data_IF_248434951942
#
_entry.id   IF_248434951942
#
_cell.length_a   1.000
_cell.length_b   1.000
_cell.length_c   1.000
_cell.angle_alpha   90.00
_cell.angle_beta   90.00
_cell.angle_gamma   90.00
#
_symmetry.space_group_name_H-M   'P 1'
#
loop_
_entity.id
_entity.type
_entity.pdbx_description
1 polymer ?
#
# COMPACT_ATOMS: atom_id res chain seq x y z
N UNK A 1 23.15 -6.35 1.41
CA UNK A 1 21.58 -6.32 0.82
C UNK A 1 21.66 -6.56 -0.40
N UNK A 2 22.27 -5.51 -1.24
CA UNK A 2 22.11 -5.89 -3.01
C UNK A 2 22.59 -7.51 -3.21
N UNK A 3 23.49 -7.85 -2.52
CA UNK A 3 23.68 -10.06 -3.07
C UNK A 3 23.13 -10.38 -2.11
N UNK A 4 22.08 -10.08 -1.64
CA UNK A 4 21.17 -10.77 -0.37
C UNK A 4 19.50 -10.96 -1.35
N UNK A 5 19.46 -9.77 -2.44
CA UNK A 5 18.21 -10.12 -2.93
C UNK A 5 17.69 -10.80 -3.61
N UNK A 6 18.68 -12.03 -4.85
CA UNK A 6 18.34 -13.39 -5.05
C UNK A 6 17.60 -14.18 -3.97
N UNK A 7 17.68 -13.90 -2.76
CA UNK A 7 17.24 -15.03 -1.63
C UNK A 7 15.31 -14.29 -1.94
N UNK A 8 15.27 -13.32 -2.17
CA UNK A 8 13.77 -12.96 -1.93
C UNK A 8 13.18 -12.50 -3.23
N UNK A 9 13.90 -12.07 -4.37
CA UNK A 9 12.97 -11.86 -5.84
C UNK A 9 14.27 -13.22 -6.31
N UNK A 10 13.37 -13.65 -7.48
CA UNK A 10 14.07 -14.34 -8.64
C UNK A 10 14.36 -13.07 -10.09
N UNK A 11 15.14 -12.68 -9.57
CA UNK A 11 16.27 -11.65 -10.57
C UNK A 11 17.03 -12.70 -11.35
N UNK A 12 16.98 -13.95 -11.63
CA UNK A 12 17.29 -14.80 -13.20
C UNK A 12 16.49 -14.77 -13.82
N UNK A 13 15.32 -14.67 -13.58
CA UNK A 13 14.17 -14.98 -14.34
C UNK A 13 13.85 -13.51 -15.02
N UNK A 14 13.91 -12.13 -13.93
CA UNK A 14 13.85 -10.66 -14.42
C UNK A 14 15.16 -10.79 -15.12
N UNK A 15 16.23 -10.81 -15.29
CA UNK A 15 17.17 -10.71 -16.08
C UNK A 15 17.06 -11.60 -17.38
N UNK A 16 16.67 -12.69 -17.20
CA UNK A 16 16.75 -13.57 -18.43
C UNK A 16 15.36 -13.38 -20.03
N UNK A 17 14.33 -12.43 -19.27
CA UNK A 17 13.43 -11.82 -19.66
C UNK A 17 13.67 -10.93 -20.57
N UNK A 18 14.41 -10.36 -20.47
CA UNK A 18 15.03 -8.89 -20.99
C UNK A 18 14.05 -7.86 -21.08
N UNK A 19 13.06 -7.91 -19.85
CA UNK A 19 11.92 -6.63 -19.74
C UNK A 19 13.40 -5.52 -19.42
N UNK A 20 12.72 -4.22 -19.89
CA UNK A 20 13.67 -2.69 -19.55
C UNK A 20 12.67 -2.27 -18.42
N UNK A 21 13.51 -1.97 -17.39
CA UNK A 21 12.88 -1.72 -16.35
C UNK A 21 13.22 0.13 -16.47
N UNK A 22 12.42 1.41 -15.86
CA UNK A 22 13.19 2.74 -15.28
C UNK A 22 12.79 2.50 -13.90
N UNK A 23 13.77 3.15 -13.55
CA UNK A 23 13.50 3.82 -12.27
C UNK A 23 13.71 4.95 -11.81
N UNK A 24 13.25 5.59 -11.01
CA UNK A 24 13.29 6.90 -10.24
C UNK A 24 13.21 7.60 -9.22
N UNK A 25 14.74 7.40 -8.75
CA UNK A 25 14.84 7.42 -7.46
C UNK A 25 13.74 8.49 -6.40
N UNK A 26 13.62 9.46 -7.07
CA UNK A 26 13.05 10.92 -6.52
C UNK A 26 13.77 11.64 -5.86
N UNK A 27 15.72 11.55 -6.29
CA UNK A 27 16.44 12.46 -5.58
C UNK A 27 16.34 11.51 -4.02
N UNK A 28 15.98 10.43 -3.76
CA UNK A 28 16.22 9.26 -2.20
C UNK A 28 17.50 8.82 -2.48
N UNK A 29 17.43 7.98 -1.12
CA UNK A 29 18.81 7.64 -0.58
C UNK A 29 19.58 6.39 -1.41
N UNK A 30 17.98 5.98 -2.00
CA UNK A 30 18.52 4.65 -2.74
C UNK A 30 18.98 4.51 -3.82
N UNK A 31 19.32 5.41 -4.47
CA UNK A 31 19.60 6.02 -5.67
C UNK A 31 21.45 5.15 -6.09
N UNK A 32 22.24 4.84 -5.25
CA UNK A 32 23.18 4.01 -5.44
C UNK A 32 23.02 2.48 -5.59
N UNK A 33 22.47 2.11 -4.96
CA UNK A 33 21.72 0.79 -4.97
C UNK A 33 21.59 0.53 -6.46
N UNK A 34 20.81 1.16 -7.38
CA UNK A 34 20.41 0.92 -8.34
C UNK A 34 21.37 -0.05 -9.81
N UNK A 35 22.23 0.88 -9.76
CA UNK A 35 23.55 0.28 -10.49
C UNK A 35 24.46 -0.77 -10.36
N UNK A 36 24.53 -1.06 -9.05
CA UNK A 36 25.23 -2.32 -8.63
C UNK A 36 24.08 -3.75 -8.60
N UNK A 37 23.13 -3.21 -8.58
CA UNK A 37 21.93 -4.47 -8.83
C UNK A 37 21.75 -4.21 -10.37
N UNK A 38 21.95 -3.46 -11.16
CA UNK A 38 21.40 -3.89 -12.45
C UNK A 38 23.03 -4.42 -13.08
N UNK A 39 24.17 -4.06 -12.75
CA UNK A 39 25.54 -5.10 -13.08
C UNK A 39 25.54 -6.14 -12.18
N UNK A 40 25.50 -6.51 -11.18
CA UNK A 40 25.41 -7.80 -10.38
C UNK A 40 24.46 -8.75 -11.02
N UNK A 41 23.54 -8.38 -11.25
CA UNK A 41 22.11 -9.60 -11.92
C UNK A 41 22.04 -9.35 -13.13
N UNK A 42 22.59 -8.54 -14.02
CA UNK A 42 22.37 -8.55 -15.54
C UNK A 42 21.13 -8.09 -15.78
N UNK A 43 20.65 -6.89 -15.04
CA UNK A 43 19.22 -6.05 -15.07
C UNK A 43 19.51 -5.91 -16.28
N UNK A 44 18.53 -5.45 -17.54
CA UNK A 44 17.94 -4.18 -17.99
C UNK A 44 17.57 -2.88 -17.75
N UNK A 45 18.02 -2.56 -16.86
CA UNK A 45 17.67 -1.46 -15.93
C UNK A 45 18.18 0.34 -16.37
N UNK A 46 17.43 1.03 -16.34
CA UNK A 46 17.53 2.67 -16.52
C UNK A 46 17.17 3.72 -15.30
N UNK A 47 18.32 4.33 -14.46
CA UNK A 47 18.03 4.80 -13.36
C UNK A 47 17.35 6.32 -14.43
N UNK A 48 16.24 7.04 -14.80
CA UNK A 48 16.37 7.85 -15.08
C UNK A 48 16.16 9.12 -14.70
N UNK A 49 16.56 9.42 -13.91
CA UNK A 49 16.67 10.36 -13.16
C UNK A 49 18.09 10.35 -11.49
N UNK A 50 19.49 10.80 -11.90
CA UNK A 50 20.41 10.58 -11.40
C UNK A 50 21.05 11.54 -10.56
N UNK A 51 19.78 12.96 -10.46
CA UNK A 51 20.06 14.24 -9.58
C UNK A 51 19.69 13.92 -8.44
N UNK A 52 21.15 14.25 -7.64
CA UNK A 52 21.47 14.71 -6.31
C UNK A 52 20.98 15.89 -5.66
N UNK A 53 19.51 16.38 -5.60
CA UNK A 53 19.44 18.00 -4.99
C UNK A 53 18.70 18.39 -3.89
N UNK A 54 19.43 18.72 -2.77
CA UNK A 54 18.85 18.47 -1.02
C UNK A 54 17.86 20.05 -0.84
N UNK A 55 17.55 20.05 -2.45
CA UNK A 55 16.11 21.25 -2.25
C UNK A 55 15.33 20.63 -3.13
N UNK A 56 15.36 19.64 -3.91
CA UNK A 56 14.34 18.56 -4.89
C UNK A 56 14.10 19.23 -5.75
N UNK A 57 14.45 20.48 -6.00
CA UNK A 57 13.95 21.27 -7.01
C UNK A 57 13.59 21.04 -8.54
N UNK A 58 13.96 19.87 -8.69
CA UNK A 58 13.70 18.81 -10.07
C UNK A 58 12.13 18.22 -9.83
N UNK A 59 11.26 18.27 -8.53
CA UNK A 59 10.72 17.43 -8.76
C UNK A 59 8.95 18.51 -9.17
N UNK A 60 8.12 18.09 -9.78
CA UNK A 60 6.88 18.27 -9.81
C UNK A 60 6.30 18.97 -8.57
N UNK A 61 5.52 19.80 -8.66
CA UNK A 61 4.86 20.49 -7.59
C UNK A 61 3.33 20.20 -7.44
N UNK A 62 3.18 19.24 -6.14
CA UNK A 62 1.86 18.27 -5.89
C UNK A 62 0.46 19.34 -5.50
N UNK A 63 -0.50 18.76 -5.63
CA UNK A 63 -2.07 20.28 -5.66
C UNK A 63 -2.05 21.29 -4.88
N UNK A 64 -1.45 21.11 -3.77
CA UNK A 64 -0.88 22.33 -3.07
C UNK A 64 -0.16 22.93 -3.26
N UNK A 65 0.95 22.91 -4.16
CA UNK A 65 2.10 23.82 -4.57
C UNK A 65 2.83 23.73 -3.91
N UNK A 66 3.24 22.17 -2.89
CA UNK A 66 4.46 21.44 -2.38
C UNK A 66 5.28 20.51 -2.88
N UNK A 67 6.81 20.89 -2.44
CA UNK A 67 7.20 19.68 -3.32
C UNK A 67 7.29 18.23 -1.95
N UNK A 68 6.82 17.23 -2.38
CA UNK A 68 6.61 15.83 -1.94
C UNK A 68 7.33 15.17 -2.85
N UNK A 69 8.12 14.05 -2.02
CA UNK A 69 8.88 13.13 -2.85
C UNK A 69 7.97 11.69 -2.83
N UNK A 70 6.62 11.68 -2.96
CA UNK A 70 5.64 10.55 -2.67
C UNK A 70 5.46 9.70 -3.76
N UNK A 71 6.19 8.72 -3.78
CA UNK A 71 5.69 7.24 -5.12
C UNK A 71 4.83 7.21 -5.45
N UNK A 72 3.43 7.22 -4.28
CA UNK A 72 2.00 7.34 -4.61
C UNK A 72 1.40 8.25 -5.36
N UNK A 73 2.16 9.64 -5.37
CA UNK A 73 1.47 10.99 -5.78
C UNK A 73 1.39 10.90 -7.52
N UNK A 74 0.49 11.01 -7.86
CA UNK A 74 0.74 10.88 -9.38
C UNK A 74 1.59 12.64 -10.17
N UNK A 75 1.41 13.62 -9.32
CA UNK A 75 2.28 14.64 -9.32
C UNK A 75 3.99 14.34 -9.14
N UNK A 76 4.13 13.49 -8.06
CA UNK A 76 4.97 13.10 -7.92
C UNK A 76 5.84 12.31 -8.82
N UNK A 77 5.09 12.21 -9.34
CA UNK A 77 5.36 10.99 -10.42
C UNK A 77 5.40 10.71 -11.95
N UNK A 78 5.10 12.06 -12.12
CA UNK A 78 4.89 12.71 -13.38
C UNK A 78 4.97 12.54 -14.48
N UNK A 79 6.66 12.45 -14.07
CA UNK A 79 7.81 12.32 -15.18
C UNK A 79 7.96 10.78 -15.59
N UNK A 80 8.07 10.26 -14.59
CA UNK A 80 8.02 8.70 -14.81
C UNK A 80 6.49 8.46 -15.36
N UNK A 81 5.57 8.26 -15.67
CA UNK A 81 4.28 8.22 -15.57
C UNK A 81 4.12 8.60 -17.35
N UNK A 82 4.81 9.90 -17.91
CA UNK A 82 5.16 10.46 -19.09
C UNK A 82 6.36 9.29 -19.76
N UNK A 83 6.70 8.72 -19.34
CA UNK A 83 8.11 7.94 -19.50
C UNK A 83 7.14 6.36 -20.10
N UNK A 84 6.09 5.65 -19.24
CA UNK A 84 5.50 4.65 -19.21
C UNK A 84 5.89 3.87 -20.43
N UNK A 85 5.69 3.90 -21.66
CA UNK A 85 5.30 3.44 -22.65
C UNK A 85 6.98 3.13 -23.25
N UNK A 86 7.81 3.49 -22.52
CA UNK A 86 9.38 3.41 -22.88
C UNK A 86 10.18 2.52 -21.91
N UNK A 87 9.48 1.88 -21.20
CA UNK A 87 9.70 0.44 -20.24
C UNK A 87 8.68 -0.12 -20.72
N UNK A 88 9.31 -1.40 -20.23
CA UNK A 88 8.03 -2.68 -19.82
C UNK A 88 7.62 -2.35 -18.32
N UNK A 89 8.27 -2.11 -17.31
CA UNK A 89 7.77 -1.46 -15.80
C UNK A 89 8.74 -0.63 -15.79
N UNK A 90 8.06 0.30 -14.68
CA UNK A 90 9.14 0.98 -13.87
C UNK A 90 8.42 1.40 -12.72
N UNK A 91 9.23 2.03 -11.86
CA UNK A 91 9.56 2.20 -10.52
C UNK A 91 9.98 3.95 -9.95
N UNK A 92 9.49 4.09 -8.95
CA UNK A 92 9.98 5.70 -7.78
C UNK A 92 9.60 4.95 -6.76
N UNK A 93 10.60 5.67 -5.86
CA UNK A 93 10.45 5.47 -4.19
C UNK A 93 10.42 6.70 -3.41
N UNK A 94 9.80 6.72 -2.23
CA UNK A 94 9.90 7.45 -1.42
C UNK A 94 11.74 7.96 -1.15
N UNK A 95 11.70 9.28 -0.09
CA UNK A 95 13.21 9.76 0.47
C UNK A 95 14.31 8.28 1.32
N UNK A 96 12.90 7.86 1.79
CA UNK A 96 13.72 7.30 2.64
C UNK A 96 13.81 5.19 2.35
N UNK A 97 12.99 4.88 1.00
CA UNK A 97 13.09 4.13 0.23
C UNK A 97 12.27 3.06 1.25
N UNK A 98 11.11 3.34 1.98
CA UNK A 98 10.68 2.51 2.38
C UNK A 98 9.19 1.89 1.90
N UNK A 99 8.95 2.98 0.50
CA UNK A 99 7.84 2.79 -0.22
C UNK A 99 7.78 2.60 -1.54
N UNK A 100 6.94 2.05 -2.21
CA UNK A 100 7.11 2.06 -3.47
C UNK A 100 6.00 2.80 -4.54
N UNK A 101 6.78 2.47 -5.90
CA UNK A 101 5.61 3.91 -6.72
C UNK A 101 5.59 2.38 -7.97
N UNK A 102 4.62 2.05 -8.39
CA UNK A 102 4.49 1.16 -9.45
C UNK A 102 4.00 1.31 -11.02
N UNK A 103 4.76 2.18 -11.62
CA UNK A 103 4.03 2.10 -13.10
C UNK A 103 3.93 1.15 -14.45
N UNK A 104 2.83 0.75 -14.70
CA UNK A 104 2.99 -0.15 -16.06
C UNK A 104 2.28 0.17 -16.87
N UNK A 105 2.60 -0.28 -17.80
CA UNK A 105 1.87 0.34 -19.11
C UNK A 105 0.40 0.36 -19.34
N UNK A 106 -0.27 -0.60 -18.44
CA UNK A 106 -1.57 -0.76 -19.11
C UNK A 106 -2.63 -0.05 -18.18
N UNK A 107 -1.65 0.29 -17.15
CA UNK A 107 -2.73 1.48 -16.01
C UNK A 107 -2.07 2.52 -15.90
N UNK A 108 -0.89 3.10 -15.76
CA UNK A 108 0.35 3.98 -15.54
C UNK A 108 0.77 3.85 -13.95
N UNK A 109 0.64 4.72 -13.37
CA UNK A 109 0.55 4.75 -11.75
C UNK A 109 -0.27 3.99 -11.00
N UNK A 110 0.26 2.93 -10.44
CA UNK A 110 -0.57 2.12 -9.54
C UNK A 110 -1.15 2.36 -8.24
N UNK A 111 -2.53 2.31 -7.91
CA UNK A 111 -2.76 2.89 -6.54
C UNK A 111 -1.99 1.54 -5.53
N UNK A 112 -1.68 1.58 -4.68
CA UNK A 112 -0.81 1.10 -3.71
C UNK A 112 -1.80 -0.18 -3.12
N UNK A 113 -3.34 0.18 -3.12
CA UNK A 113 -4.07 -0.74 -2.61
C UNK A 113 -4.61 -2.17 -3.39
N UNK A 114 -3.94 -1.61 -4.52
CA UNK A 114 -3.95 -2.55 -6.07
C UNK A 114 -3.13 -3.57 -6.01
N UNK A 115 -1.68 -2.53 -6.28
CA UNK A 115 -0.64 -3.51 -6.40
C UNK A 115 -0.32 -4.51 -5.41
N UNK A 116 -0.42 -3.71 -3.87
CA UNK A 116 -0.26 -4.73 -2.57
C UNK A 116 -1.25 -5.90 -2.46
N UNK A 117 -2.49 -6.20 -3.35
CA UNK A 117 -3.47 -7.13 -3.63
C UNK A 117 -2.86 -8.02 -4.33
N UNK A 118 -2.31 -7.36 -5.78
CA UNK A 118 -1.50 -8.05 -6.29
C UNK A 118 -0.05 -8.73 -6.34
N UNK A 119 0.35 -8.44 -5.84
CA UNK A 119 1.98 -8.54 -4.94
C UNK A 119 1.12 -9.73 -3.91
N UNK A 120 0.49 -9.92 -3.07
CA UNK A 120 0.09 -10.39 -2.20
C UNK A 120 -0.57 -12.02 -3.02
N UNK A 121 -1.53 -11.93 -3.88
CA UNK A 121 -1.76 -12.66 -4.65
C UNK A 121 -0.80 -13.66 -5.38
N UNK A 122 0.10 -13.07 -5.64
CA UNK A 122 1.32 -13.27 -6.87
C UNK A 122 2.23 -14.22 -5.71
N UNK A 123 2.81 -13.72 -5.14
CA UNK A 123 3.75 -14.49 -4.07
C UNK A 123 3.16 -15.14 -3.46
N UNK A 124 2.54 -15.31 -2.62
CA UNK A 124 1.57 -16.41 -1.55
C UNK A 124 1.12 -17.80 -2.96
N UNK A 125 1.46 -17.99 -3.76
CA UNK A 125 1.44 -19.20 -5.11
C UNK A 125 2.82 -19.24 -5.48
N UNK A 126 3.71 -18.38 -5.33
CA UNK A 126 5.10 -18.65 -5.76
C UNK A 126 6.20 -18.70 -5.23
N UNK A 127 5.86 -18.87 -3.91
CA UNK A 127 6.71 -18.90 -2.56
C UNK A 127 6.63 -20.18 -2.08
N UNK A 128 6.67 -21.76 -2.82
CA UNK A 128 6.03 -22.54 -2.18
C UNK A 128 6.27 -23.15 -0.79
N UNK A 129 7.91 -22.68 -0.28
CA UNK A 129 8.69 -23.10 0.81
C UNK A 129 8.00 -22.03 1.95
N UNK A 130 7.14 -21.23 2.33
CA UNK A 130 6.31 -20.61 2.62
C UNK A 130 5.62 -21.68 3.69
N UNK A 131 5.82 -21.46 4.91
CA UNK A 131 4.61 -22.03 5.53
C UNK A 131 3.07 -21.90 5.48
N UNK A 132 2.34 -23.40 5.40
CA UNK A 132 0.59 -22.95 4.81
C UNK A 132 -0.41 -22.36 5.49
N UNK A 133 0.15 -21.99 7.34
CA UNK A 133 -0.26 -20.90 8.19
C UNK A 133 0.31 -19.63 7.89
N UNK A 134 0.76 -19.24 6.96
CA UNK A 134 1.66 -17.70 6.60
C UNK A 134 0.41 -16.90 6.21
N UNK A 135 -0.01 -16.23 7.21
CA UNK A 135 -1.25 -14.90 7.33
C UNK A 135 -0.54 -13.70 6.09
N UNK A 136 -1.56 -13.41 5.85
CA UNK A 136 -1.72 -12.10 4.87
C UNK A 136 -2.02 -10.97 5.95
N UNK A 137 -0.53 -9.73 6.09
CA UNK A 137 -0.76 -8.96 7.14
C UNK A 137 -1.38 -7.41 6.55
N UNK A 138 -2.12 -6.58 7.07
CA UNK A 138 -2.67 -5.12 6.11
C UNK A 138 -3.46 -4.36 7.56
N UNK A 139 -3.05 -3.31 7.35
CA UNK A 139 -3.65 -2.36 7.98
C UNK A 139 -5.06 -2.41 8.24
N UNK A 140 -5.82 -1.98 8.80
CA UNK A 140 -7.40 -2.00 9.32
C UNK A 140 -7.99 -0.53 7.98
N UNK A 141 -7.14 0.14 7.72
CA UNK A 141 -7.16 1.08 6.63
C UNK A 141 -7.25 1.06 5.02
N UNK A 142 -6.49 -0.24 5.15
CA UNK A 142 -6.44 -0.98 3.42
C UNK A 142 -7.51 -1.52 2.75
N UNK A 143 -7.47 -1.33 1.96
CA UNK A 143 -8.94 -2.16 0.92
C UNK A 143 -9.27 -3.65 1.34
N UNK A 144 -10.39 -3.65 1.09
CA UNK A 144 -10.57 -4.71 1.48
C UNK A 144 -10.59 -5.63 0.32
N UNK A 145 -10.22 -4.88 -0.98
CA UNK A 145 -9.63 -6.30 -2.10
C UNK A 145 -8.45 -7.20 -1.29
N UNK A 146 -7.81 -6.35 -0.46
CA UNK A 146 -6.87 -7.45 0.02
C UNK A 146 -7.44 -8.40 0.97
N UNK A 147 -8.67 -8.59 1.96
CA UNK A 147 -9.47 -9.91 2.03
C UNK A 147 -10.16 -10.40 1.48
N UNK A 148 -10.44 -10.08 0.11
CA UNK A 148 -10.96 -10.79 -0.90
C UNK A 148 -9.85 -11.70 -1.67
N UNK A 149 -8.74 -11.22 -1.72
CA UNK A 149 -7.63 -11.77 -1.96
C UNK A 149 -7.21 -13.55 -1.08
N UNK A 150 -6.67 -12.64 0.42
CA UNK A 150 -6.55 -13.71 1.40
C UNK A 150 -7.40 -14.37 0.80
N UNK A 151 -8.64 -14.94 1.33
CA UNK A 151 -9.80 -15.54 1.10
C UNK A 151 -9.33 -16.02 -0.15
N UNK A 152 -9.76 -15.85 -1.34
CA UNK A 152 -9.41 -16.47 -2.84
C UNK A 152 -8.23 -17.53 -2.23
N UNK A 153 -7.21 -17.10 -1.78
CA UNK A 153 -5.70 -18.11 -2.04
C UNK A 153 -5.51 -18.93 -0.48
N UNK A 154 -6.97 -18.78 0.08
CA UNK A 154 -6.81 -20.17 1.42
C UNK A 154 -6.14 -19.51 2.52
N UNK A 155 -5.81 -18.14 2.26
CA UNK A 155 -5.25 -17.47 3.76
C UNK A 155 -6.00 -16.86 4.56
N UNK A 156 -5.16 -16.93 5.89
CA UNK A 156 -5.94 -15.90 6.76
C UNK A 156 -5.32 -14.28 6.86
N UNK A 157 -6.11 -13.20 7.20
CA UNK A 157 -6.05 -12.01 7.26
C UNK A 157 -5.28 -11.86 8.69
N UNK A 158 -4.51 -11.17 8.43
CA UNK A 158 -3.94 -10.40 10.11
C UNK A 158 -4.23 -8.91 10.19
N UNK A 159 -5.34 -8.35 10.18
CA UNK A 159 -5.64 -6.70 9.75
C UNK A 159 -5.54 -6.07 11.63
N UNK A 160 -4.30 -5.17 11.38
CA UNK A 160 -3.71 -4.38 12.26
C UNK A 160 -4.01 -2.95 12.83
N UNK A 161 -3.88 -2.04 13.36
CA UNK A 161 -3.86 -0.86 13.38
C UNK A 161 -2.63 -0.16 12.52
N UNK A 162 -2.72 0.94 11.74
CA UNK A 162 -1.77 1.51 11.38
C UNK A 162 -0.28 1.78 11.75
N UNK A 163 0.28 1.38 10.99
CA UNK A 163 1.78 1.05 11.54
C UNK A 163 2.68 0.07 11.59
N UNK A 164 3.64 0.01 10.65
CA UNK A 164 4.30 -1.49 10.23
C UNK A 164 4.74 -2.44 11.65
N UNK A 165 4.94 -1.41 12.58
CA UNK A 165 5.68 -2.35 13.66
C UNK A 165 4.93 -3.66 14.64
N UNK A 166 3.56 -3.38 13.98
CA UNK A 166 2.85 -4.50 13.70
C UNK A 166 2.53 -6.08 13.72
N UNK A 167 3.59 -5.53 12.22
CA UNK A 167 3.77 -7.08 11.50
C UNK A 167 5.14 -7.40 12.10
N UNK A 168 5.73 -6.93 12.57
CA UNK A 168 7.32 -7.45 13.36
C UNK A 168 7.56 -8.73 13.74
N UNK A 169 6.51 -8.85 15.10
CA UNK A 169 6.68 -10.70 15.60
C UNK A 169 6.30 -11.28 14.34
N UNK A 170 4.97 -11.51 13.77
CA UNK A 170 4.81 -12.12 12.75
C UNK A 170 5.86 -12.30 11.15
N UNK A 171 6.65 -11.18 10.99
CA UNK A 171 7.51 -11.08 10.56
C UNK A 171 9.05 -12.18 10.81
N UNK A 172 8.98 -11.85 11.73
CA UNK A 172 10.32 -12.04 12.61
C UNK A 172 10.24 -14.33 12.85
N UNK A 173 9.06 -14.51 13.16
CA UNK A 173 8.91 -15.79 13.73
C UNK A 173 8.28 -16.93 12.23
N UNK A 174 7.95 -15.89 10.84
CA UNK A 174 7.63 -16.84 9.86
C UNK A 174 5.92 -17.31 9.91
N UNK A 175 5.25 -16.26 10.88
CA UNK A 175 3.65 -16.43 11.10
C UNK A 175 3.02 -15.48 9.91
N UNK A 176 3.64 -14.60 9.34
CA UNK A 176 3.35 -13.57 8.36
C UNK A 176 4.28 -13.50 7.23
N UNK A 177 3.56 -13.89 6.06
CA UNK A 177 4.24 -14.35 4.74
C UNK A 177 4.96 -12.62 4.37
N UNK A 178 3.78 -11.59 4.52
CA UNK A 178 3.57 -10.40 4.36
C UNK A 178 3.06 -9.31 4.99
N UNK A 179 3.60 -7.85 5.20
CA UNK A 179 3.05 -6.94 5.77
C UNK A 179 2.91 -6.05 5.14
N UNK A 180 1.66 -4.87 4.84
CA UNK A 180 2.03 -4.01 3.62
C UNK A 180 0.67 -2.89 4.59
N UNK A 181 1.00 -1.68 4.24
CA UNK A 181 -0.12 -0.74 4.26
C UNK A 181 -0.31 0.10 3.30
N UNK A 182 -1.58 0.97 2.70
CA UNK A 182 -2.14 1.57 1.97
C UNK A 182 -1.77 2.67 1.93
N UNK A 183 -0.14 3.24 2.30
CA UNK A 183 0.71 3.98 2.18
C UNK A 183 1.76 3.83 1.03
N UNK A 184 1.59 2.36 0.59
CA UNK A 184 2.72 1.83 -0.22
C UNK A 184 4.05 1.33 0.72
N UNK A 185 3.87 1.10 1.57
CA UNK A 185 5.24 0.74 2.36
C UNK A 185 4.51 -1.26 2.91
N UNK A 186 5.58 -2.16 2.11
CA UNK A 186 5.61 -3.34 2.39
C UNK A 186 7.09 -4.32 2.73
N UNK A 187 6.85 -4.59 3.31
CA UNK A 187 7.62 -6.58 3.17
C UNK A 187 7.40 -7.70 3.12
N UNK A 188 8.15 -8.65 2.93
CA UNK A 188 7.55 -10.05 2.68
C UNK A 188 9.17 -10.67 3.33
N UNK A 189 8.87 -12.25 3.27
CA UNK A 189 9.60 -13.20 3.83
C UNK A 189 10.46 -13.73 2.77
N UNK A 190 11.66 -14.13 2.90
CA UNK A 190 12.77 -14.50 1.72
C UNK A 190 12.01 -15.89 0.86
N UNK A 191 12.35 -16.15 -0.03
CA UNK A 191 11.76 -18.05 -0.45
C UNK A 191 11.48 -18.70 0.12
N UNK A 192 12.83 -18.90 1.03
CA UNK A 192 12.82 -19.80 2.41
C UNK A 192 11.80 -19.97 3.36
N UNK A 193 10.92 -18.73 3.60
CA UNK A 193 10.42 -18.10 4.48
C UNK A 193 10.41 -17.52 5.94
N UNK A 194 12.00 -17.54 5.67
CA UNK A 194 12.84 -16.98 6.45
C UNK A 194 12.34 -14.92 6.47
N UNK A 195 12.68 -14.64 8.00
CA UNK A 195 12.42 -13.13 7.81
C UNK A 195 13.71 -12.57 6.79
N UNK A 196 12.85 -11.83 5.89
CA UNK A 196 14.05 -10.67 5.54
C UNK A 196 13.95 -9.43 6.14
N UNK A 197 13.51 -8.69 6.67
CA UNK A 197 13.34 -7.61 7.56
C UNK A 197 12.24 -6.94 8.25
N UNK A 198 12.25 -6.57 9.44
CA UNK A 198 11.69 -6.09 10.29
C UNK A 198 10.60 -4.77 9.86
N UNK A 199 11.30 -4.27 8.66
CA UNK A 199 10.73 -2.60 8.57
C UNK A 199 10.10 -3.24 7.18
N UNK A 200 9.50 -1.99 6.07
CA UNK A 200 9.56 -1.72 4.77
C UNK A 200 10.59 -1.52 4.11
N UNK A 201 10.50 -2.03 2.87
CA UNK A 201 11.45 -2.44 1.79
C UNK A 201 10.84 -1.89 0.61
N UNK A 202 11.13 -0.48 0.12
CA UNK A 202 10.14 -0.18 -1.26
C UNK A 202 11.22 -1.39 -2.70
N UNK A 203 12.43 -1.69 -2.31
CA UNK A 203 13.22 -1.61 -3.57
C UNK A 203 12.55 -3.41 -3.73
N UNK A 204 12.27 -4.03 -2.59
CA UNK A 204 11.81 -5.50 -3.28
C UNK A 204 10.15 -5.58 -3.35
N UNK A 205 9.79 -4.54 -3.15
CA UNK A 205 8.18 -4.57 -4.04
C UNK A 205 8.41 -4.17 -5.04
N UNK A 206 9.46 -2.94 -5.95
CA UNK A 206 9.12 -2.38 -7.14
C UNK A 206 10.29 -4.17 -7.98
N UNK A 207 10.96 -4.60 -7.41
CA UNK A 207 11.89 -5.71 -7.95
C UNK A 207 10.64 -7.49 -8.28
N UNK A 208 9.64 -6.83 -7.19
CA UNK A 208 9.04 -8.01 -7.42
C UNK A 208 7.53 -7.76 -8.27
N UNK A 209 7.43 -6.15 -8.71
CA UNK A 209 6.79 -6.13 -10.00
C UNK A 209 7.52 -6.62 -11.04
N UNK A 210 8.32 -6.54 -11.40
CA UNK A 210 9.19 -6.83 -12.43
C UNK A 210 9.13 -8.54 -12.90
N UNK A 211 9.01 -8.95 -11.02
CA UNK A 211 9.14 -10.44 -11.37
C UNK A 211 8.34 -11.24 -11.96
N UNK A 212 6.97 -10.45 -11.29
CA UNK A 212 5.34 -10.68 -11.84
C UNK A 212 5.51 -10.56 -13.41
N UNK A 213 5.92 -9.55 -14.18
CA UNK A 213 5.90 -8.87 -15.38
C UNK A 213 6.79 -10.39 -16.06
N UNK A 214 7.81 -10.49 -15.26
CA UNK A 214 8.73 -11.68 -16.12
C UNK A 214 8.23 -13.06 -16.31
N UNK A 215 7.37 -13.35 -15.15
CA UNK A 215 7.21 -15.08 -14.53
C UNK A 215 5.82 -14.80 -15.22
N UNK A 216 4.92 -14.34 -15.60
CA UNK A 216 3.77 -14.23 -16.15
C UNK A 216 3.70 -13.60 -17.60
N UNK A 217 4.17 -12.65 -18.11
CA UNK A 217 4.36 -12.39 -19.35
C UNK A 217 3.38 -10.86 -19.45
N UNK A 218 2.43 -10.80 -17.89
CA UNK A 218 1.65 -9.73 -17.68
C UNK A 218 1.86 -8.83 -16.67
N UNK A 219 1.93 -7.67 -17.01
CA UNK A 219 2.24 -6.40 -15.99
C UNK A 219 1.19 -6.60 -14.97
N UNK A 220 2.03 -6.13 -13.37
CA UNK A 220 0.85 -6.17 -12.43
C UNK A 220 -0.77 -5.06 -12.79
N UNK A 221 -0.55 -4.14 -13.56
CA UNK A 221 -2.00 -3.87 -13.90
C UNK A 221 -3.16 -4.91 -14.72
N UNK A 222 -2.48 -5.13 -15.66
CA UNK A 222 -3.33 -6.42 -16.05
C UNK A 222 -3.74 -7.60 -14.67
N UNK A 223 -2.73 -7.68 -14.32
CA UNK A 223 -3.40 -8.50 -12.68
C UNK A 223 -4.37 -7.97 -12.37
N UNK A 224 -4.05 -6.75 -12.00
CA UNK A 224 -5.20 -6.29 -10.92
C UNK A 224 -6.65 -6.04 -11.85
N UNK A 225 -6.87 -5.86 -13.41
CA UNK A 225 -7.67 -5.98 -13.95
C UNK A 225 -8.56 -7.21 -13.96
N UNK A 226 -7.60 -8.29 -13.72
CA UNK A 226 -8.21 -9.58 -13.86
C UNK A 226 -8.79 -9.73 -12.14
N UNK A 227 -8.16 -9.58 -11.41
CA UNK A 227 -8.54 -9.63 -9.70
C UNK A 227 -9.92 -8.77 -10.11
N UNK A 228 -9.94 -7.60 -9.91
CA UNK A 228 -11.38 -6.71 -10.16
C UNK A 228 -12.20 -7.01 -10.74
N UNK A 229 -12.35 -7.41 -11.87
CA UNK A 229 -13.21 -8.47 -12.55
C UNK A 229 -13.71 -9.63 -12.06
N UNK A 230 -12.93 -10.41 -11.11
CA UNK A 230 -13.42 -11.40 -10.37
C UNK A 230 -13.75 -11.36 -9.20
N UNK A 231 -13.22 -10.49 -8.18
CA UNK A 231 -13.37 -10.06 -7.12
C UNK A 231 -14.80 -9.32 -6.72
N UNK A 232 -14.54 -8.32 -7.93
CA UNK A 232 -15.77 -6.76 -8.03
C UNK A 232 -14.94 -5.97 -7.93
N UNK A 233 -15.39 -4.35 -8.76
CA UNK A 233 -14.52 -3.38 -7.93
C UNK A 233 -15.03 -3.03 -6.47
N UNK A 234 -13.74 -2.25 -6.26
CA UNK A 234 -13.91 -1.58 -5.24
C UNK A 234 -13.38 0.42 -5.35
N UNK A 235 -14.02 1.30 -4.84
CA UNK A 235 -14.01 2.45 -4.69
C UNK A 235 -13.18 3.25 -3.52
N UNK A 236 -12.00 3.31 -3.54
CA UNK A 236 -11.42 3.45 -2.30
C UNK A 236 -11.31 5.21 -2.13
N UNK A 237 -10.92 5.63 -1.03
CA UNK A 237 -10.47 7.99 -0.86
C UNK A 237 -10.06 7.85 0.74
N UNK A 238 -9.21 8.51 0.67
CA UNK A 238 -9.22 9.25 1.65
C UNK A 238 -9.19 10.45 1.88
N UNK A 239 -9.25 11.19 3.16
CA UNK A 239 -9.75 12.81 3.36
C UNK A 239 -8.67 13.20 4.55
N UNK A 240 -8.19 14.39 3.99
CA UNK A 240 -7.18 14.88 5.53
C UNK A 240 -8.16 16.13 5.28
N UNK A 241 -7.74 16.42 7.16
CA UNK A 241 -8.59 17.62 7.90
C UNK A 241 -8.09 18.00 8.63
N UNK A 242 -7.67 19.85 8.82
CA UNK A 242 -6.99 19.72 9.67
C UNK A 242 -7.45 19.67 11.18
N UNK A 243 -6.53 19.50 12.03
CA UNK A 243 -6.74 19.04 13.52
C UNK A 243 -6.00 19.51 14.41
N UNK A 244 -6.37 20.36 15.68
CA UNK A 244 -5.53 21.08 16.40
C UNK A 244 -5.60 19.37 17.86
N UNK A 245 -4.96 20.18 18.82
CA UNK A 245 -4.76 19.05 19.50
C UNK A 245 -5.82 18.66 20.49
N UNK A 246 -7.01 19.25 20.79
CA UNK A 246 -7.99 18.74 21.56
C UNK A 246 -8.80 17.50 20.72
N UNK A 247 -8.71 18.21 19.13
CA UNK A 247 -9.64 17.64 18.69
C UNK A 247 -8.75 16.18 18.25
N UNK A 248 -7.90 15.82 18.20
CA UNK A 248 -6.89 14.79 17.86
C UNK A 248 -6.79 13.92 19.62
N UNK A 249 -6.73 14.38 20.26
CA UNK A 249 -7.21 13.88 21.81
C UNK A 249 -8.93 12.89 22.07
N UNK A 250 -9.99 13.76 21.33
CA UNK A 250 -11.03 13.30 21.20
C UNK A 250 -11.15 12.01 20.19
N UNK A 251 -10.02 12.53 18.92
CA UNK A 251 -10.36 11.37 17.88
C UNK A 251 -9.85 10.05 18.35
N UNK A 252 -8.85 10.13 18.84
CA UNK A 252 -7.51 9.05 19.37
C UNK A 252 -9.07 8.43 20.31
N UNK A 253 -9.56 8.27 20.76
CA UNK A 253 -10.38 8.05 22.35
C UNK A 253 -12.01 7.84 21.36
N UNK A 254 -12.39 8.05 20.64
CA UNK A 254 -13.73 7.97 19.48
C UNK A 254 -13.98 6.48 20.29
N UNK A 255 -15.53 6.48 20.46
CA UNK A 255 -15.94 4.78 21.12
C UNK A 255 -17.57 4.86 20.42
N UNK A 256 -17.45 3.43 20.15
CA UNK A 256 -19.01 2.83 19.70
C UNK A 256 -19.86 3.73 19.99
N UNK A 257 -20.22 4.08 21.28
CA UNK A 257 -21.34 4.76 21.30
C UNK A 257 -21.54 5.90 21.17
N UNK A 258 -20.43 6.97 20.94
CA UNK A 258 -20.42 8.25 20.17
C UNK A 258 -21.39 8.33 18.98
N UNK A 259 -21.43 7.06 18.29
CA UNK A 259 -21.54 7.08 16.85
C UNK A 259 -23.27 6.38 17.11
N UNK A 260 -24.29 7.10 17.24
CA UNK A 260 -25.62 7.09 17.22
C UNK A 260 -26.51 6.89 15.67
N UNK A 261 -25.62 6.59 14.53
CA UNK A 261 -26.50 6.35 13.30
C UNK A 261 -26.31 4.44 13.64
N UNK A 262 -27.24 4.29 13.12
CA UNK A 262 -27.83 2.43 12.87
C UNK A 262 -27.39 2.02 11.53
N UNK A 263 -27.12 3.63 10.08
CA UNK A 263 -27.04 2.72 9.35
C UNK A 263 -26.00 3.87 8.96
N UNK A 264 -24.90 3.69 7.51
CA UNK A 264 -23.98 4.05 6.84
C UNK A 264 -24.19 4.44 5.27
N UNK A 265 -24.61 5.69 4.61
CA UNK A 265 -24.97 5.44 3.29
C UNK A 265 -26.09 4.46 2.86
N UNK A 266 -27.07 4.30 3.72
CA UNK A 266 -28.22 3.73 3.67
C UNK A 266 -27.96 2.18 3.80
N UNK A 267 -27.05 1.95 3.86
CA UNK A 267 -26.70 0.29 4.28
C UNK A 267 -26.33 -0.18 6.05
N UNK A 268 -26.96 -0.80 6.55
CA UNK A 268 -26.75 -1.06 7.88
C UNK A 268 -25.99 -1.29 9.10
N UNK A 269 -25.50 -0.20 9.34
CA UNK A 269 -24.23 -0.85 10.21
C UNK A 269 -23.99 -2.18 10.82
N UNK A 270 -23.34 -3.10 10.39
CA UNK A 270 -22.13 -4.24 11.00
C UNK A 270 -21.38 -4.40 12.27
N UNK A 271 -20.55 -3.16 12.27
CA UNK A 271 -19.61 -2.93 13.15
C UNK A 271 -18.97 -1.88 13.48
N UNK A 272 -18.66 -1.32 14.79
CA UNK A 272 -17.94 -0.36 15.21
C UNK A 272 -16.44 -0.55 16.11
N UNK A 273 -15.39 -0.70 15.48
CA UNK A 273 -14.73 -1.29 16.03
C UNK A 273 -13.41 0.05 16.65
N UNK A 274 -12.98 0.16 17.50
CA UNK A 274 -11.70 0.57 18.16
C UNK A 274 -10.70 -0.08 18.51
N UNK A 275 -10.49 -1.86 18.48
CA UNK A 275 -9.39 -2.34 18.22
C UNK A 275 -9.47 -3.44 16.27
N UNK A 276 -8.12 -3.15 16.66
CA UNK A 276 -7.88 -4.12 15.41
C UNK A 276 -8.39 -5.51 15.44
N UNK A 277 -8.76 -6.28 14.48
CA UNK A 277 -9.12 -7.67 14.69
C UNK A 277 -8.10 -8.60 15.01
N UNK A 278 -6.90 -8.26 13.75
CA UNK A 278 -5.96 -9.47 14.05
C UNK A 278 -5.67 -9.72 15.51
N UNK A 279 -4.86 -8.46 16.48
CA UNK A 279 -4.34 -8.17 17.24
C UNK A 279 -4.78 -7.88 18.53
N UNK A 280 -6.04 -7.23 18.60
CA UNK A 280 -6.70 -6.73 19.79
C UNK A 280 -6.35 -5.03 20.63
N UNK A 281 -5.52 -4.89 19.72
CA UNK A 281 -4.25 -3.43 20.03
C UNK A 281 -5.86 -1.94 19.38
N UNK A 282 -5.38 -1.52 20.38
CA UNK A 282 -6.16 -0.13 19.95
C UNK A 282 -5.87 0.68 18.47
N UNK A 283 -7.32 0.79 17.90
CA UNK A 283 -6.53 1.55 16.76
C UNK A 283 -6.34 3.21 16.87
N UNK A 284 -6.33 3.70 17.63
CA UNK A 284 -6.27 5.24 18.06
C UNK A 284 -7.37 5.93 16.90
N UNK A 285 -8.36 5.70 16.97
CA UNK A 285 -10.01 6.23 16.37
C UNK A 285 -10.85 5.15 16.00
N UNK A 286 -11.55 5.38 14.94
CA UNK A 286 -13.20 4.35 15.04
C UNK A 286 -12.95 3.83 13.73
N UNK A 287 -13.41 2.80 13.08
CA UNK A 287 -13.51 1.91 12.05
C UNK A 287 -15.25 1.23 12.19
N UNK A 288 -15.60 2.02 11.09
CA UNK A 288 -17.64 2.04 10.93
C UNK A 288 -17.30 0.98 9.82
N UNK A 289 -18.13 -0.42 9.78
CA UNK A 289 -18.40 -1.08 8.07
C UNK A 289 -20.07 -1.66 8.21
N UNK A 290 -20.33 -1.83 7.19
CA UNK A 290 -21.86 -2.55 6.57
C UNK A 290 -20.90 -3.23 5.60
N UNK A 291 -22.10 -3.87 5.46
CA UNK A 291 -21.56 -5.19 4.15
C UNK A 291 -21.33 -4.76 2.80
N UNK A 292 -21.27 -3.62 2.65
CA UNK A 292 -21.00 -2.50 1.38
C UNK A 292 -20.21 -1.50 1.36
N UNK A 293 -19.26 -0.77 2.24
CA UNK A 293 -18.85 -0.04 2.69
C UNK A 293 -18.10 0.56 3.97
N UNK A 294 -17.37 0.82 4.34
CA UNK A 294 -16.32 1.53 5.64
C UNK A 294 -15.78 2.47 5.31
N UNK A 295 -16.28 3.28 7.08
CA UNK A 295 -14.84 4.64 6.61
C UNK A 295 -13.65 4.20 8.31
N UNK A 296 -12.78 4.45 8.19
CA UNK A 296 -11.76 4.63 9.41
C UNK A 296 -11.54 5.88 9.79
N UNK A 297 -11.69 6.29 10.76
CA UNK A 297 -11.61 8.12 11.18
C UNK A 297 -10.21 7.93 12.59
N UNK A 298 -9.34 8.73 12.46
CA UNK A 298 -8.23 8.70 13.34
C UNK A 298 -7.26 10.11 13.15
N UNK A 299 -6.59 10.21 14.16
CA UNK A 299 -5.97 11.47 14.04
C UNK A 299 -4.05 11.11 13.10
N UNK A 300 -3.36 12.04 12.44
CA UNK A 300 -2.04 11.73 12.43
C UNK A 300 -1.33 11.67 13.46
N UNK A 301 -0.53 10.55 13.37
CA UNK A 301 1.02 10.70 14.50
C UNK A 301 1.66 11.73 14.50
N UNK A 302 1.87 12.42 12.96
CA UNK A 302 3.01 13.44 12.59
C UNK A 302 2.50 14.39 12.32
N UNK A 303 1.49 14.83 11.91
CA UNK A 303 0.77 15.93 11.29
C UNK A 303 -0.16 16.22 12.27
N UNK A 304 -0.76 17.73 11.95
CA UNK A 304 -1.80 18.55 12.84
C UNK A 304 -3.12 18.07 11.99
N UNK A 305 -3.93 16.87 11.04
CA UNK A 305 -4.35 16.52 11.23
C UNK A 305 -5.53 15.48 11.40
N UNK A 306 -6.34 15.16 11.00
CA UNK A 306 -6.81 13.99 11.03
C UNK A 306 -6.98 13.46 9.36
N UNK A 307 -7.44 11.98 9.85
CA UNK A 307 -7.76 11.10 8.79
C UNK A 307 -8.66 10.36 8.52
N UNK A 308 -9.76 10.46 7.36
CA UNK A 308 -10.79 9.45 7.15
C UNK A 308 -10.72 8.88 5.85
N UNK A 309 -10.30 7.91 6.19
CA UNK A 309 -10.93 6.57 5.14
C UNK A 309 -11.56 6.19 4.98
N UNK A 310 -11.78 5.88 3.59
CA UNK A 310 -13.30 5.21 2.95
C UNK A 310 -13.32 4.29 2.36
N UNK A 311 -14.35 3.41 1.75
CA UNK A 311 -14.32 2.66 0.43
C UNK A 311 -15.86 2.01 0.64
N UNK A 312 -16.19 1.79 -0.05
CA UNK A 312 -17.08 1.29 -1.15
C UNK A 312 -17.06 0.34 -1.81
N UNK A 313 -18.23 -0.74 -2.16
CA UNK A 313 -17.98 -1.88 -2.70
C UNK A 313 -19.21 -1.85 -4.11
N UNK A 314 -20.17 -1.14 -4.22
CA UNK A 314 -20.77 -0.37 -4.88
C UNK A 314 -20.72 0.52 -6.23
N UNK A 315 -20.52 1.38 -5.41
CA UNK A 315 -19.92 2.76 -6.41
C UNK A 315 -19.74 3.73 -6.65
N UNK A 316 -19.00 5.43 -6.89
CA UNK A 316 -18.37 6.15 -6.76
C UNK A 316 -19.16 6.83 -6.04
N UNK A 317 -20.33 7.16 -6.26
CA UNK A 317 -21.48 7.80 -5.65
C UNK A 317 -21.56 7.34 -4.13
N UNK A 318 -21.87 6.28 -4.36
CA UNK A 318 -21.84 5.40 -2.22
C UNK A 318 -20.62 5.89 -2.00
N UNK A 319 -19.37 5.82 -1.90
CA UNK A 319 -18.37 6.20 -1.88
C UNK A 319 -18.33 7.27 -1.17
N UNK A 320 -18.74 8.49 -1.72
CA UNK A 320 -19.28 9.95 -1.79
C UNK A 320 -20.26 10.40 -0.82
N UNK A 321 -21.33 9.43 -0.75
CA UNK A 321 -22.38 9.26 0.64
C UNK A 321 -21.15 8.91 1.77
N UNK A 322 -20.60 7.60 1.79
CA UNK A 322 -19.94 7.56 2.98
C UNK A 322 -18.94 8.25 3.71
N UNK A 323 -18.34 9.32 2.47
CA UNK A 323 -17.40 10.05 3.51
C UNK A 323 -17.91 11.40 3.62
N UNK A 324 -19.11 11.67 3.33
CA UNK A 324 -20.05 12.46 3.61
C UNK A 324 -20.77 12.21 5.20
N UNK A 325 -21.27 10.83 5.55
CA UNK A 325 -21.48 10.61 6.43
C UNK A 325 -20.39 10.30 7.67
N UNK A 326 -19.33 10.14 7.25
CA UNK A 326 -18.28 9.70 8.02
C UNK A 326 -17.85 11.18 8.73
N UNK A 327 -17.87 12.36 7.94
CA UNK A 327 -17.58 13.71 8.27
C UNK A 327 -18.59 14.77 9.67
N UNK A 328 -19.62 13.84 8.54
CA UNK A 328 -20.92 14.32 10.22
C UNK A 328 -20.86 13.53 11.36
N UNK A 329 -20.53 12.24 11.18
CA UNK A 329 -20.04 11.16 12.54
C UNK A 329 -18.98 12.00 13.47
N UNK A 330 -18.22 12.21 12.63
CA UNK A 330 -16.69 13.07 13.48
C UNK A 330 -16.83 13.86 13.94
N UNK A 331 -18.38 14.99 13.22
CA UNK A 331 -17.95 16.61 13.38
C UNK A 331 -18.73 16.39 14.91
N UNK A 332 -19.89 15.42 14.88
CA UNK A 332 -20.52 15.36 15.96
C UNK A 332 -19.82 14.79 17.24
N UNK A 333 -19.02 14.34 16.92
CA UNK A 333 -17.89 13.74 18.04
C UNK A 333 -16.80 14.31 18.62
N UNK A 334 -16.66 15.63 17.74
CA UNK A 334 -15.80 16.43 17.90
C UNK A 334 -16.65 17.31 18.59
N UNK A 335 -17.77 18.23 18.39
CA UNK A 335 -18.74 19.03 18.91
C UNK A 335 -19.27 18.93 20.37
N UNK A 336 -18.94 17.20 20.98
CA UNK A 336 -19.63 16.93 22.32
C UNK A 336 -18.49 17.08 23.31
#
# INVERSE_FOLDING_TARGET
>A
YVSDLENVVDLQTIASSGIHIGVDPLGGSGLAYWEPMAERYHLNLEVVNKRIDPTFSFMTLDHDGKIRMDCSSPYAMANLVAMKDKFDIAFGNDVDYDRHGIVTRSLGLMNPNHYLAVAIFYIFLHRPEWHASAQVGKTLVSSVLIDKVAQKIGRRLYEVPVGFKWFVPGLLDGSLGFGGEESAGASYLRKNGKVWTTDKDGIILDLLAAEILAVTGKDPGEHFQALESELGRTWYSRMDAPSGARERAILANLSPEMVKATALAGDPITAKLTKAPGNGAPIGGLKVSTEYGWFAARPSGTEDIYKIYAESLRSAEHLERIQAEAREIVDAALAG
#
